data_IF_322198450985
#
_entry.id   IF_322198450985
#
_cell.length_a   1.000
_cell.length_b   1.000
_cell.length_c   1.000
_cell.angle_alpha   90.00
_cell.angle_beta   90.00
_cell.angle_gamma   90.00
#
_symmetry.space_group_name_H-M   'P 1'
#
loop_
_entity.id
_entity.type
_entity.pdbx_description
1 polymer ?
#
# COMPACT_ATOMS: atom_id res chain seq x y z
N UNK A 1 -20.36 24.80 40.35
CA UNK A 1 -18.99 24.32 39.00
C UNK A 1 -19.99 23.15 37.97
N UNK A 2 -20.70 22.03 38.41
CA UNK A 2 -21.49 21.00 37.99
C UNK A 2 -22.65 21.05 36.76
N UNK A 3 -23.27 22.07 37.08
CA UNK A 3 -23.81 22.24 35.79
C UNK A 3 -22.72 22.72 34.32
N UNK A 4 -21.95 23.61 34.73
CA UNK A 4 -21.66 24.03 33.59
C UNK A 4 -20.16 23.19 32.90
N UNK A 5 -20.08 22.23 33.45
CA UNK A 5 -19.49 20.90 33.47
C UNK A 5 -19.84 19.70 32.32
N UNK A 6 -20.78 19.56 32.93
CA UNK A 6 -22.09 18.61 32.60
C UNK A 6 -22.78 18.95 31.39
N UNK A 7 -22.74 20.15 30.80
CA UNK A 7 -22.74 20.74 29.78
C UNK A 7 -21.74 20.96 28.42
N UNK A 8 -21.00 21.29 29.15
CA UNK A 8 -19.29 21.10 28.14
C UNK A 8 -19.13 19.49 28.20
N UNK A 9 -19.16 18.87 28.68
CA UNK A 9 -19.26 17.28 28.86
C UNK A 9 -19.82 16.77 27.59
N UNK A 10 -20.99 17.04 27.85
CA UNK A 10 -22.12 16.63 26.69
C UNK A 10 -21.90 17.62 25.64
N UNK A 11 -21.89 18.39 25.52
CA UNK A 11 -21.06 19.18 23.86
C UNK A 11 -19.89 18.59 23.44
N UNK A 12 -18.85 17.65 24.54
CA UNK A 12 -17.52 17.03 24.18
C UNK A 12 -16.87 18.44 23.72
N UNK A 13 -16.97 19.72 24.32
CA UNK A 13 -16.63 20.78 24.30
C UNK A 13 -14.64 20.61 25.27
N UNK A 14 -14.13 19.52 26.25
CA UNK A 14 -13.20 19.15 26.50
C UNK A 14 -12.56 18.51 25.40
N UNK A 15 -12.90 17.65 24.83
CA UNK A 15 -12.32 16.85 23.56
C UNK A 15 -11.84 17.22 22.76
N UNK A 16 -12.70 18.98 21.93
CA UNK A 16 -12.17 19.34 20.87
C UNK A 16 -11.17 20.76 21.32
N UNK A 17 -11.09 20.98 22.67
CA UNK A 17 -10.30 22.09 23.41
C UNK A 17 -8.83 21.70 24.08
N UNK A 18 -9.24 20.45 24.41
CA UNK A 18 -7.65 19.45 24.21
C UNK A 18 -6.75 19.00 22.83
N UNK A 19 -7.86 18.96 22.02
CA UNK A 19 -7.68 18.93 20.91
C UNK A 19 -6.85 20.33 19.94
N UNK A 20 -7.15 21.04 20.15
CA UNK A 20 -7.29 22.29 19.83
C UNK A 20 -5.92 23.05 20.57
N UNK A 21 -6.11 23.06 22.10
CA UNK A 21 -4.91 22.96 22.52
C UNK A 21 -4.54 22.05 23.31
N UNK A 22 -3.43 21.65 22.94
CA UNK A 22 -1.90 21.15 23.74
C UNK A 22 -2.08 21.25 24.81
N UNK A 23 -1.97 20.48 26.26
CA UNK A 23 -1.78 21.42 27.15
C UNK A 23 -0.06 20.96 27.22
N UNK A 24 0.84 22.04 27.32
CA UNK A 24 1.90 21.97 27.37
C UNK A 24 2.43 21.72 28.93
N UNK A 25 1.70 20.75 29.30
CA UNK A 25 1.54 19.94 31.22
C UNK A 25 2.56 19.42 30.75
N UNK A 26 3.92 19.51 31.54
CA UNK A 26 4.88 18.65 31.23
C UNK A 26 5.06 17.00 31.67
N UNK A 27 5.68 16.39 30.61
CA UNK A 27 6.38 15.11 30.58
C UNK A 27 5.39 13.88 30.31
N UNK A 28 4.82 14.32 29.06
CA UNK A 28 3.68 13.07 28.41
C UNK A 28 4.93 12.71 27.25
N UNK A 29 5.22 11.35 27.43
CA UNK A 29 5.68 10.79 26.14
C UNK A 29 5.02 10.90 24.63
N UNK A 30 5.86 10.57 23.72
CA UNK A 30 4.71 10.97 21.94
C UNK A 30 4.15 9.80 22.06
N UNK A 31 4.23 8.21 22.88
CA UNK A 31 3.50 7.71 22.42
C UNK A 31 2.15 7.59 23.04
N UNK A 32 2.32 8.13 25.14
CA UNK A 32 1.10 8.06 25.82
C UNK A 32 0.12 9.03 25.33
N UNK A 33 0.49 10.26 24.35
CA UNK A 33 -0.28 11.22 23.51
C UNK A 33 -0.69 10.90 22.43
N UNK A 34 -0.06 10.22 21.80
CA UNK A 34 -0.79 8.84 20.69
C UNK A 34 -1.80 8.46 20.83
N UNK A 35 -1.63 7.25 21.97
CA UNK A 35 -2.79 6.52 22.72
C UNK A 35 -4.32 7.07 23.39
N UNK A 36 -3.34 8.11 23.89
CA UNK A 36 -4.81 9.46 23.95
C UNK A 36 -5.65 9.68 22.90
N UNK A 37 -4.73 10.08 22.01
CA UNK A 37 -5.84 10.71 21.01
C UNK A 37 -6.51 9.51 20.22
N UNK A 38 -6.05 8.34 19.85
CA UNK A 38 -6.37 6.91 19.31
C UNK A 38 -8.16 6.63 20.16
N UNK A 39 -7.58 6.83 21.49
CA UNK A 39 -8.79 5.91 22.31
C UNK A 39 -10.18 7.09 22.63
N UNK A 40 -9.65 8.74 22.40
CA UNK A 40 -10.74 9.50 22.11
C UNK A 40 -11.48 9.79 20.70
N UNK A 41 -10.52 9.62 19.90
CA UNK A 41 -10.92 9.51 18.33
C UNK A 41 -11.75 7.86 18.50
N UNK A 42 -11.63 6.86 19.61
CA UNK A 42 -12.52 5.71 18.84
C UNK A 42 -13.68 6.09 19.82
N UNK A 43 -14.00 7.17 20.88
CA UNK A 43 -14.80 7.56 21.52
C UNK A 43 -15.62 8.75 21.11
N UNK A 44 -16.03 9.06 20.10
CA UNK A 44 -16.63 9.88 18.85
C UNK A 44 -16.80 9.34 17.89
N UNK A 45 -16.38 8.19 18.16
CA UNK A 45 -16.60 7.08 16.28
C UNK A 45 -18.38 6.96 16.29
N UNK A 46 -19.15 6.87 17.05
CA UNK A 46 -20.52 6.71 17.69
C UNK A 46 -21.66 7.61 17.48
N UNK A 47 -20.76 9.15 17.58
CA UNK A 47 -21.54 10.30 17.57
C UNK A 47 -21.46 10.90 15.92
N UNK A 48 -20.45 10.05 15.44
CA UNK A 48 -19.66 10.99 14.22
C UNK A 48 -20.76 10.00 13.00
N UNK A 49 -20.62 8.93 13.26
CA UNK A 49 -21.37 7.79 12.45
C UNK A 49 -22.98 8.35 12.89
N UNK A 50 -23.39 8.93 13.47
CA UNK A 50 -24.71 8.68 13.42
C UNK A 50 -24.71 10.61 13.18
N UNK A 51 -24.70 11.53 13.28
CA UNK A 51 -24.00 12.70 12.34
C UNK A 51 -23.71 12.51 10.93
N UNK A 52 -23.19 11.65 10.52
CA UNK A 52 -23.10 11.06 8.99
C UNK A 52 -24.10 10.47 8.80
N UNK A 53 -24.71 9.32 9.31
CA UNK A 53 -25.55 8.39 8.96
C UNK A 53 -27.55 9.63 9.01
N UNK A 54 -27.72 10.03 9.70
CA UNK A 54 -28.63 10.59 10.31
C UNK A 54 -28.78 12.17 10.08
N UNK A 55 -27.90 12.78 9.69
CA UNK A 55 -28.15 14.22 8.99
C UNK A 55 -27.39 14.76 7.82
N UNK A 56 -25.73 13.79 7.65
CA UNK A 56 -25.01 14.04 6.64
C UNK A 56 -25.70 13.87 4.93
N UNK A 57 -25.82 12.48 4.98
CA UNK A 57 -25.92 11.51 4.26
C UNK A 57 -27.46 11.66 3.78
N UNK A 58 -28.37 12.01 4.75
CA UNK A 58 -29.87 12.87 4.12
C UNK A 58 -29.59 14.00 3.40
N UNK A 59 -29.05 14.80 4.20
CA UNK A 59 -28.66 16.18 3.57
C UNK A 59 -28.35 16.36 2.20
N UNK A 60 -27.05 15.42 1.70
CA UNK A 60 -26.14 15.80 0.15
C UNK A 60 -27.20 14.92 -0.23
N UNK A 61 -28.01 13.22 -0.19
CA UNK A 61 -28.90 13.50 -1.19
C UNK A 61 -29.77 14.01 -1.75
N UNK A 62 -30.77 14.45 -0.36
CA UNK A 62 -31.84 15.49 -1.25
C UNK A 62 -31.16 17.15 -1.79
N UNK A 63 -30.13 17.35 -1.33
CA UNK A 63 -29.87 18.79 -1.72
C UNK A 63 -28.90 17.95 -3.26
N UNK A 64 -28.80 16.74 -3.98
CA UNK A 64 -27.94 16.10 -4.83
C UNK A 64 -29.22 15.80 -5.61
N UNK A 65 -30.23 15.13 -5.48
CA UNK A 65 -31.83 15.15 -6.30
C UNK A 65 -32.23 16.61 -6.22
N UNK A 66 -32.26 17.27 -5.45
CA UNK A 66 -32.96 18.80 -6.01
C UNK A 66 -32.20 19.38 -7.08
N UNK A 67 -30.49 19.11 -6.88
CA UNK A 67 -29.69 20.33 -8.14
C UNK A 67 -29.55 19.59 -9.27
N UNK A 68 -29.64 17.91 -9.46
CA UNK A 68 -29.97 17.18 -10.89
C UNK A 68 -31.82 17.32 -11.13
N UNK A 69 -32.82 17.78 -10.60
CA UNK A 69 -34.06 18.09 -10.93
C UNK A 69 -33.88 19.50 -11.37
N UNK A 70 -33.04 20.45 -10.75
CA UNK A 70 -32.93 21.84 -11.38
C UNK A 70 -32.57 22.21 -12.94
N UNK A 71 -31.40 20.37 -13.07
CA UNK A 71 -30.39 21.06 -14.22
C UNK A 71 -29.11 21.96 -13.78
N UNK A 72 -29.12 22.02 -12.07
CA UNK A 72 -27.55 22.62 -12.16
C UNK A 72 -26.37 22.00 -12.18
N UNK A 73 -26.73 20.22 -11.64
CA UNK A 73 -25.15 19.56 -12.05
C UNK A 73 -25.19 18.83 -13.76
N UNK A 74 -24.20 18.68 -14.31
CA UNK A 74 -23.94 18.15 -15.28
C UNK A 74 -24.92 16.65 -15.50
N UNK A 75 -25.54 16.57 -16.91
CA UNK A 75 -26.14 15.27 -17.37
C UNK A 75 -25.22 14.49 -16.66
N UNK A 76 -25.30 12.70 -16.13
CA UNK A 76 -24.68 11.79 -15.98
C UNK A 76 -24.02 11.12 -16.65
N UNK A 77 -22.91 11.09 -16.97
CA UNK A 77 -21.71 9.65 -17.95
C UNK A 77 -22.93 8.99 -18.51
N UNK A 78 -22.77 8.32 -19.46
CA UNK A 78 -23.46 6.68 -20.07
C UNK A 78 -23.17 5.82 -19.28
N UNK A 79 -21.96 5.67 -18.50
CA UNK A 79 -21.44 4.59 -17.92
C UNK A 79 -22.51 4.69 -16.35
N UNK A 80 -22.46 5.50 -16.11
CA UNK A 80 -23.52 5.78 -14.92
C UNK A 80 -25.48 6.06 -15.33
N UNK A 81 -25.69 5.43 -15.63
CA UNK A 81 -27.12 5.71 -15.95
C UNK A 81 -27.96 4.33 -15.49
N UNK A 82 -28.40 4.24 -14.48
CA UNK A 82 -29.11 3.24 -13.58
C UNK A 82 -28.21 2.54 -12.75
N UNK A 83 -27.27 3.07 -12.62
CA UNK A 83 -26.68 2.98 -11.56
C UNK A 83 -26.69 3.60 -10.14
N UNK A 84 -27.17 3.00 -8.68
CA UNK A 84 -27.11 3.46 -7.66
C UNK A 84 -25.76 4.03 -7.26
N UNK A 85 -26.18 5.56 -6.70
CA UNK A 85 -24.42 6.35 -6.17
C UNK A 85 -24.90 5.62 -5.07
N UNK A 86 -23.09 5.82 -4.81
CA UNK A 86 -23.14 5.31 -3.23
C UNK A 86 -21.97 6.65 -2.92
N UNK A 87 -22.66 7.60 -2.02
CA UNK A 87 -21.86 9.12 -1.50
C UNK A 87 -20.79 8.75 -0.43
N UNK A 88 -19.71 8.34 -0.74
CA UNK A 88 -18.76 8.20 0.26
C UNK A 88 -18.20 9.40 0.89
N UNK A 89 -18.37 9.51 2.74
CA UNK A 89 -18.01 10.59 3.05
C UNK A 89 -16.61 11.38 3.13
N UNK A 90 -15.39 11.57 2.82
CA UNK A 90 -14.47 11.38 2.81
C UNK A 90 -13.81 12.98 4.07
N UNK A 91 -14.14 12.52 5.33
CA UNK A 91 -14.22 13.29 6.63
C UNK A 91 -12.53 13.24 6.86
N UNK A 92 -11.92 14.59 7.24
CA UNK A 92 -10.71 14.59 7.51
C UNK A 92 -10.26 14.16 8.69
N UNK A 93 -11.17 13.80 10.07
CA UNK A 93 -11.56 12.61 10.62
C UNK A 93 -11.41 11.17 10.42
N UNK A 94 -12.43 10.99 9.12
CA UNK A 94 -12.29 9.55 9.17
C UNK A 94 -11.01 9.33 8.46
N UNK A 95 -10.41 10.04 7.64
CA UNK A 95 -9.12 10.24 7.09
C UNK A 95 -7.91 10.02 8.40
N UNK A 96 -7.61 10.98 9.19
CA UNK A 96 -7.27 11.01 10.66
C UNK A 96 -7.56 9.13 11.11
N UNK A 97 -8.39 8.89 11.33
CA UNK A 97 -8.87 7.25 11.83
C UNK A 97 -8.03 5.90 10.66
N UNK A 98 -8.44 6.46 9.35
CA UNK A 98 -7.91 5.50 8.46
C UNK A 98 -6.41 5.42 9.36
N UNK A 99 -5.71 6.56 9.04
CA UNK A 99 -4.51 6.86 8.87
C UNK A 99 -4.14 6.41 10.14
N UNK A 100 -4.89 6.76 11.35
CA UNK A 100 -4.56 5.80 12.56
C UNK A 100 -4.37 4.17 12.40
N UNK A 101 -5.42 3.75 11.41
CA UNK A 101 -5.28 2.48 11.37
C UNK A 101 -4.30 1.53 10.68
N UNK A 102 -3.40 2.70 10.10
CA UNK A 102 -2.26 2.17 9.42
C UNK A 102 -1.50 1.62 10.11
N UNK A 103 -0.93 2.28 11.54
CA UNK A 103 0.25 1.59 12.30
C UNK A 103 0.04 0.13 12.55
N UNK A 104 -0.78 -0.70 12.68
CA UNK A 104 -1.13 -2.12 12.84
C UNK A 104 -0.76 -2.29 11.13
N UNK A 105 -0.46 -2.42 10.45
CA UNK A 105 -0.30 -2.41 9.26
C UNK A 105 1.34 -2.44 8.63
N UNK A 106 1.70 -1.57 9.06
CA UNK A 106 2.86 -1.06 9.33
C UNK A 106 3.88 -1.57 10.37
N UNK A 107 3.41 -2.14 11.66
CA UNK A 107 3.66 -3.19 12.12
C UNK A 107 4.06 -4.83 11.33
N UNK A 108 2.81 -4.87 11.09
CA UNK A 108 2.81 -5.62 10.09
C UNK A 108 3.76 -6.10 9.00
N UNK A 109 3.98 -5.05 8.22
CA UNK A 109 4.75 -5.44 7.36
C UNK A 109 6.22 -5.46 7.98
N UNK A 110 6.48 -4.64 8.78
CA UNK A 110 8.09 -4.30 9.18
C UNK A 110 8.55 -5.47 9.83
N UNK A 111 7.51 -6.30 10.85
CA UNK A 111 7.90 -7.57 11.50
C UNK A 111 7.98 -8.70 10.34
N UNK A 112 7.31 -8.72 9.24
CA UNK A 112 7.51 -9.54 7.73
C UNK A 112 8.62 -9.65 7.29
N UNK A 113 9.00 -8.40 7.30
CA UNK A 113 10.46 -8.18 6.46
C UNK A 113 11.41 -8.48 7.16
N UNK A 114 11.70 -8.56 8.89
CA UNK A 114 12.13 -9.04 9.31
C UNK A 114 12.25 -10.38 9.37
N UNK A 115 11.32 -11.39 9.93
CA UNK A 115 11.45 -12.83 9.13
C UNK A 115 11.77 -13.08 8.37
N UNK A 116 11.35 -12.60 6.95
CA UNK A 116 11.81 -13.01 5.55
C UNK A 116 13.55 -13.17 5.52
N UNK A 117 14.22 -12.34 6.56
CA UNK A 117 15.61 -12.72 6.81
C UNK A 117 16.04 -13.85 6.86
N UNK A 118 14.93 -14.65 8.15
CA UNK A 118 14.94 -15.79 8.52
C UNK A 118 14.88 -17.21 7.57
N UNK A 119 12.92 -16.73 7.39
CA UNK A 119 11.94 -17.54 6.64
C UNK A 119 11.54 -17.09 5.56
N UNK A 120 12.55 -17.22 4.62
CA UNK A 120 11.81 -16.05 2.98
C UNK A 120 10.12 -16.51 2.99
N UNK A 121 10.00 -17.58 2.67
CA UNK A 121 8.66 -18.32 2.59
C UNK A 121 7.53 -17.39 3.47
N UNK A 122 7.51 -16.40 4.01
CA UNK A 122 6.85 -15.75 4.93
C UNK A 122 6.36 -14.67 3.47
N UNK A 123 6.86 -14.18 2.93
CA UNK A 123 6.85 -13.28 1.77
C UNK A 123 5.52 -13.99 0.95
N UNK A 124 5.84 -15.14 0.69
CA UNK A 124 4.69 -15.61 -0.30
C UNK A 124 2.93 -15.57 0.01
N UNK A 125 2.85 -15.26 1.15
CA UNK A 125 1.42 -14.87 1.99
C UNK A 125 1.21 -13.30 1.80
N UNK A 126 2.30 -12.66 1.35
CA UNK A 126 2.12 -11.19 1.31
C UNK A 126 2.03 -10.52 -0.69
N UNK A 127 0.92 -10.06 -0.91
CA UNK A 127 0.13 -9.19 -1.38
C UNK A 127 0.73 -7.63 -1.61
N UNK A 128 1.56 -7.56 -2.16
CA UNK A 128 2.71 -6.34 -2.23
C UNK A 128 1.58 -5.39 -2.87
N UNK A 129 0.79 -5.59 -3.97
CA UNK A 129 -0.61 -4.30 -5.12
C UNK A 129 -1.17 -4.43 -4.21
N UNK A 130 -1.86 -5.45 -3.82
CA UNK A 130 -3.18 -4.86 -2.85
C UNK A 130 -2.38 -4.19 -1.21
N UNK A 131 -1.91 -4.42 -1.01
CA UNK A 131 -1.28 -3.93 0.27
C UNK A 131 -0.72 -2.44 -0.43
N UNK A 132 -0.73 -1.72 -1.33
CA UNK A 132 -0.18 -0.83 -1.82
C UNK A 132 -1.37 0.24 -2.07
N UNK A 133 -2.38 -0.37 -3.09
CA UNK A 133 -4.11 0.11 -3.59
C UNK A 133 -3.95 0.16 -1.81
N UNK A 134 -4.58 -0.63 -1.27
CA UNK A 134 -5.15 -0.54 0.49
C UNK A 134 -4.33 0.89 1.23
N UNK A 135 -3.02 0.55 1.49
CA UNK A 135 -2.34 1.49 2.22
C UNK A 135 -2.77 3.17 1.60
N UNK A 136 -2.58 3.49 0.18
CA UNK A 136 -2.33 4.53 -0.03
C UNK A 136 -4.29 5.50 0.01
N UNK A 137 -4.81 4.02 -0.15
CA UNK A 137 -6.70 4.62 0.26
C UNK A 137 -6.54 5.47 1.27
N UNK A 138 -6.23 4.54 2.53
CA UNK A 138 -5.72 4.45 3.44
C UNK A 138 -5.52 5.81 4.17
N UNK A 139 -4.55 6.43 3.54
CA UNK A 139 -3.31 7.56 3.74
C UNK A 139 -3.61 8.96 3.10
N UNK A 140 -5.30 8.85 2.13
CA UNK A 140 -5.80 9.40 1.40
C UNK A 140 -4.22 10.35 0.06
N UNK A 141 -3.88 9.30 -0.58
CA UNK A 141 -2.92 9.74 -1.51
C UNK A 141 -3.64 10.20 -2.46
N UNK A 142 -2.89 10.99 -3.13
CA UNK A 142 -4.07 11.22 -4.80
C UNK A 142 -4.00 9.65 -5.19
N UNK A 143 -4.76 9.73 -5.96
CA UNK A 143 -4.34 8.21 -6.89
C UNK A 143 -3.48 8.70 -8.15
N UNK A 144 -3.22 9.77 -8.50
CA UNK A 144 -2.60 9.88 -9.93
C UNK A 144 -0.68 9.91 -9.18
N UNK A 145 -0.50 9.92 -7.86
CA UNK A 145 0.60 9.31 -7.64
C UNK A 145 0.98 7.85 -7.43
N UNK A 146 -0.06 7.34 -7.95
CA UNK A 146 -0.07 5.54 -8.12
C UNK A 146 -0.06 5.14 -9.30
N UNK A 147 1.14 4.11 -9.64
CA UNK A 147 0.78 3.38 -11.02
C UNK A 147 -0.40 2.45 -11.17
N UNK A 148 -1.02 3.26 -12.45
CA UNK A 148 -1.97 2.09 -12.45
C UNK A 148 -1.68 0.21 -12.90
N UNK A 149 -2.62 -0.17 -12.29
CA UNK A 149 -2.41 -2.05 -12.16
C UNK A 149 -1.74 -2.73 -13.71
N UNK A 150 -2.21 -2.09 -14.75
CA UNK A 150 -2.13 -2.17 -16.27
C UNK A 150 -0.76 -1.81 -16.23
N UNK A 151 -0.21 -0.66 -16.06
CA UNK A 151 1.11 0.03 -16.28
C UNK A 151 2.31 -1.07 -15.29
N UNK A 152 1.82 -1.21 -13.97
CA UNK A 152 2.45 -1.97 -13.20
C UNK A 152 3.20 -3.29 -13.95
N UNK A 153 1.64 -3.90 -14.78
CA UNK A 153 2.04 -5.05 -15.49
C UNK A 153 3.18 -5.05 -16.78
N UNK A 154 3.01 -4.13 -17.47
CA UNK A 154 3.71 -4.05 -18.66
C UNK A 154 4.98 -3.72 -17.99
N UNK A 155 5.61 -2.83 -17.16
CA UNK A 155 6.67 -2.57 -16.64
C UNK A 155 7.51 -4.06 -15.99
N UNK A 156 6.49 -4.92 -15.21
CA UNK A 156 6.98 -5.87 -14.78
C UNK A 156 7.27 -7.03 -15.99
N UNK A 157 6.55 -7.27 -17.25
CA UNK A 157 6.63 -8.03 -18.48
C UNK A 157 8.20 -7.49 -19.48
N UNK A 158 8.04 -6.11 -18.80
CA UNK A 158 9.61 -5.46 -20.03
C UNK A 158 10.83 -6.02 -19.26
N UNK A 159 10.70 -6.16 -17.77
CA UNK A 159 11.37 -6.50 -16.72
C UNK A 159 11.97 -8.15 -16.89
N UNK A 160 10.73 -9.00 -16.75
CA UNK A 160 11.28 -10.16 -16.86
C UNK A 160 12.35 -10.36 -18.23
N UNK A 161 11.09 -10.12 -19.73
CA UNK A 161 12.18 -9.71 -20.68
C UNK A 161 13.47 -9.61 -20.67
N UNK A 162 14.29 -8.61 -20.42
CA UNK A 162 15.26 -7.81 -20.22
C UNK A 162 15.76 -8.87 -19.25
N UNK A 163 15.05 -9.61 -17.82
CA UNK A 163 16.06 -10.37 -17.39
C UNK A 163 16.21 -11.66 -18.05
N UNK A 164 15.61 -12.10 -18.54
CA UNK A 164 15.78 -13.61 -19.68
C UNK A 164 16.91 -12.64 -20.80
N UNK A 165 16.88 -12.04 -21.40
CA UNK A 165 17.39 -11.30 -22.06
C UNK A 165 19.28 -11.24 -21.54
N UNK A 166 19.33 -10.92 -20.08
CA UNK A 166 20.29 -10.68 -19.73
C UNK A 166 21.10 -11.68 -19.39
N UNK A 167 20.21 -13.35 -18.56
CA UNK A 167 20.82 -14.49 -18.84
C UNK A 167 21.11 -15.21 -19.62
N UNK A 168 20.24 -15.32 -21.11
CA UNK A 168 20.92 -15.45 -22.19
C UNK A 168 22.45 -14.78 -22.71
N UNK A 169 22.50 -13.98 -22.72
CA UNK A 169 23.71 -13.39 -22.55
C UNK A 169 24.64 -13.71 -22.07
N UNK A 170 24.68 -13.80 -20.79
CA UNK A 170 25.74 -14.48 -19.59
C UNK A 170 25.82 -15.82 -19.85
N UNK A 171 24.86 -16.42 -20.27
CA UNK A 171 25.00 -18.36 -20.83
C UNK A 171 26.09 -17.68 -21.65
N UNK A 172 25.54 -17.19 -23.13
CA UNK A 172 26.61 -17.21 -24.27
C UNK A 172 27.60 -16.06 -23.72
N UNK A 173 28.00 -15.70 -22.85
CA UNK A 173 29.45 -15.13 -22.58
C UNK A 173 30.27 -16.10 -21.85
N UNK A 174 29.36 -16.83 -21.08
CA UNK A 174 30.35 -18.29 -20.04
C UNK A 174 30.55 -18.72 -21.11
N UNK A 175 29.57 -19.35 -21.99
CA UNK A 175 30.14 -20.70 -23.22
C UNK A 175 31.43 -20.25 -23.70
N UNK A 176 31.32 -19.19 -24.02
CA UNK A 176 32.37 -18.44 -24.88
C UNK A 176 33.78 -18.44 -24.34
N UNK A 177 33.66 -18.13 -23.09
CA UNK A 177 34.90 -18.26 -21.98
C UNK A 177 35.14 -19.55 -21.81
N UNK A 178 34.52 -20.44 -21.86
CA UNK A 178 34.74 -21.75 -21.41
C UNK A 178 35.31 -22.18 -22.82
N UNK A 179 34.93 -21.90 -23.90
CA UNK A 179 35.39 -22.55 -25.17
C UNK A 179 36.44 -22.20 -25.60
N UNK A 180 36.97 -20.43 -25.16
CA UNK A 180 38.01 -20.03 -25.35
C UNK A 180 39.09 -20.61 -24.31
N UNK A 181 39.37 -21.10 -23.21
CA UNK A 181 39.84 -21.48 -22.40
C UNK A 181 40.15 -22.78 -22.43
N UNK A 182 39.40 -23.68 -22.89
CA UNK A 182 39.39 -25.00 -23.78
C UNK A 182 40.40 -25.11 -25.09
N UNK A 183 40.12 -24.32 -25.78
CA UNK A 183 40.67 -23.97 -27.24
C UNK A 183 41.91 -23.41 -26.22
N UNK A 184 42.37 -22.55 -25.92
CA UNK A 184 43.69 -22.12 -25.30
C UNK A 184 44.94 -23.29 -24.70
N UNK A 185 44.09 -23.71 -23.68
CA UNK A 185 44.33 -25.13 -23.20
C UNK A 185 44.59 -26.40 -24.52
N UNK A 186 43.91 -26.78 -25.14
CA UNK A 186 44.63 -27.21 -26.54
C UNK A 186 45.44 -26.93 -27.01
N UNK A 187 45.97 -25.18 -27.64
CA UNK A 187 46.95 -25.12 -28.02
C UNK A 187 48.11 -24.89 -27.28
N UNK A 188 48.23 -24.97 -25.92
CA UNK A 188 49.20 -25.01 -25.32
C UNK A 188 49.62 -26.08 -25.48
N UNK A 189 49.08 -27.48 -24.99
CA UNK A 189 49.55 -28.80 -24.96
C UNK A 189 48.67 -29.48 -26.29
N UNK A 190 49.57 -29.50 -27.37
CA UNK A 190 49.02 -30.34 -28.60
C UNK A 190 48.73 -31.73 -28.75
N UNK A 191 49.04 -32.69 -27.39
CA UNK A 191 48.93 -33.87 -27.22
C UNK A 191 47.73 -34.22 -26.24
N UNK A 192 46.99 -32.73 -25.62
CA UNK A 192 46.14 -33.03 -24.79
C UNK A 192 44.65 -33.70 -25.33
N UNK A 193 44.75 -32.99 -26.44
CA UNK A 193 43.72 -33.83 -27.99
C UNK A 193 43.00 -35.22 -27.35
N UNK A 194 44.45 -35.82 -27.64
CA UNK A 194 44.75 -37.09 -27.43
C UNK A 194 43.80 -38.22 -26.80
N UNK A 195 44.30 -37.22 -25.35
CA UNK A 195 44.10 -38.05 -24.09
C UNK A 195 42.24 -38.00 -23.91
N UNK A 196 41.53 -37.38 -24.66
CA UNK A 196 39.83 -37.06 -24.11
C UNK A 196 39.07 -38.18 -25.42
N UNK A 197 39.90 -38.72 -26.32
CA UNK A 197 39.78 -39.42 -27.45
C UNK A 197 39.57 -40.80 -26.60
N UNK A 198 40.98 -40.83 -26.27
CA UNK A 198 41.38 -41.80 -25.50
C UNK A 198 40.03 -42.65 -24.63
N UNK A 199 39.73 -42.08 -23.70
CA UNK A 199 39.03 -41.69 -22.45
C UNK A 199 37.39 -42.11 -23.15
N UNK A 200 37.05 -41.31 -24.25
CA UNK A 200 35.39 -41.65 -24.83
C UNK A 200 35.26 -43.05 -25.51
N UNK A 201 36.32 -43.44 -25.95
CA UNK A 201 36.03 -45.13 -26.31
C UNK A 201 35.89 -46.41 -25.40
N UNK A 202 35.81 -46.10 -24.17
CA UNK A 202 35.57 -47.25 -23.26
C UNK A 202 34.37 -47.50 -22.67
N UNK A 203 33.21 -46.36 -23.19
CA UNK A 203 31.95 -46.59 -22.59
C UNK A 203 31.10 -46.91 -23.82
N UNK A 204 31.08 -48.20 -24.59
CA UNK A 204 30.17 -48.97 -25.53
C UNK A 204 29.79 -50.57 -25.14
#
# INVERSE_FOLDING_TARGET
QDVRERIRSSFYADLFLMLANQPIVGRMTATEVAERHEEKLLMLGPVLERLHNELLSPLIDLTFSRALAAGLVPPPPPDLQGQDLNVEFVSMLAQAQRAIATNGIDRFVGNLGVIAQYKPGVLDKFDEDKWSEIYSDMLGVDPELIVSSDQVAIVRKARADQMQAQQAMMAVAEGAKAGKDMAAARAQDPNAGNVVDMFSGYGG
#
